data_IF_090375798761
#
_entry.id   IF_090375798761
#
_cell.length_a   1.000
_cell.length_b   1.000
_cell.length_c   1.000
_cell.angle_alpha   90.00
_cell.angle_beta   90.00
_cell.angle_gamma   90.00
#
_symmetry.space_group_name_H-M   'P 1'
#
loop_
_entity.id
_entity.type
_entity.pdbx_description
1 polymer ?
#
# COMPACT_ATOMS: atom_id res chain seq x y z
N UNK A 1 -13.02 -114.42 19.43
CA UNK A 1 -11.84 -114.45 19.40
C UNK A 1 -11.91 -113.04 18.80
N UNK A 2 -11.43 -111.80 19.55
CA UNK A 2 -11.07 -110.27 18.88
C UNK A 2 -10.14 -109.89 18.27
N UNK A 3 -10.49 -109.71 16.67
CA UNK A 3 -9.28 -109.56 16.03
C UNK A 3 -8.27 -108.08 16.43
N UNK A 4 -7.03 -108.61 16.40
CA UNK A 4 -5.93 -107.55 16.75
C UNK A 4 -5.93 -106.38 16.01
N UNK A 5 -6.13 -104.89 16.18
CA UNK A 5 -5.67 -104.00 15.56
C UNK A 5 -4.33 -104.11 14.80
N UNK A 6 -4.78 -104.04 13.20
CA UNK A 6 -3.56 -103.80 13.13
C UNK A 6 -2.70 -102.45 12.88
N UNK A 7 -1.40 -102.48 13.01
CA UNK A 7 -0.30 -101.01 13.34
C UNK A 7 -0.45 -100.43 12.19
N UNK A 8 -0.47 -99.54 12.92
CA UNK A 8 -0.83 -98.02 11.24
C UNK A 8 0.86 -98.41 10.56
N UNK A 9 1.02 -98.78 9.05
CA UNK A 9 2.29 -98.15 8.37
C UNK A 9 3.03 -96.99 8.18
N UNK A 10 4.27 -97.26 8.85
CA UNK A 10 4.88 -95.47 9.21
C UNK A 10 4.82 -95.10 7.84
N UNK A 11 4.57 -93.67 7.86
CA UNK A 11 4.71 -92.32 6.86
C UNK A 11 5.87 -92.82 6.31
N UNK A 12 5.62 -93.03 4.72
CA UNK A 12 7.14 -92.93 3.49
C UNK A 12 7.78 -91.95 3.76
N UNK A 13 9.01 -91.82 3.40
CA UNK A 13 10.20 -90.69 3.39
C UNK A 13 9.59 -89.70 2.48
N UNK A 14 8.39 -90.01 1.24
CA UNK A 14 8.24 -88.97 0.38
C UNK A 14 6.82 -88.19 1.12
N UNK A 15 6.06 -88.47 2.13
CA UNK A 15 5.21 -87.73 2.81
C UNK A 15 6.01 -86.55 3.53
N UNK A 16 7.06 -87.03 4.23
CA UNK A 16 7.95 -86.28 5.41
C UNK A 16 8.36 -85.08 4.72
N UNK A 17 8.96 -85.48 3.40
CA UNK A 17 9.47 -84.73 2.20
C UNK A 17 8.53 -83.17 1.98
N UNK A 18 7.50 -83.87 1.61
CA UNK A 18 6.63 -82.95 1.01
C UNK A 18 5.81 -82.00 2.07
N UNK A 19 6.02 -82.57 3.22
CA UNK A 19 5.26 -81.65 4.68
C UNK A 19 6.46 -80.51 4.74
N UNK A 20 8.05 -81.02 4.92
CA UNK A 20 9.25 -79.98 5.09
C UNK A 20 8.81 -78.96 3.93
N UNK A 21 8.56 -79.24 3.17
CA UNK A 21 8.61 -78.16 1.82
C UNK A 21 7.31 -77.22 2.00
N UNK A 22 6.29 -77.84 2.25
CA UNK A 22 5.21 -77.12 3.04
C UNK A 22 5.55 -76.24 3.80
N UNK A 23 6.50 -76.44 4.99
CA UNK A 23 6.70 -76.10 6.14
C UNK A 23 7.17 -74.77 5.66
N UNK A 24 8.27 -74.75 4.61
CA UNK A 24 9.35 -73.79 4.37
C UNK A 24 9.08 -73.03 3.17
N UNK A 25 7.77 -73.11 2.58
CA UNK A 25 6.91 -72.07 1.83
C UNK A 25 6.26 -71.33 2.84
N UNK A 26 5.49 -71.71 3.74
CA UNK A 26 4.67 -71.18 4.87
C UNK A 26 5.63 -70.16 5.10
N UNK A 27 6.93 -70.52 5.75
CA UNK A 27 7.85 -69.71 6.49
C UNK A 27 8.42 -68.16 5.23
N UNK A 28 8.77 -68.60 4.41
CA UNK A 28 8.82 -67.59 3.37
C UNK A 28 7.82 -66.74 2.68
N UNK A 29 6.74 -67.04 2.73
CA UNK A 29 5.31 -66.46 2.68
C UNK A 29 5.08 -65.41 4.11
N UNK A 30 5.36 -65.94 5.09
CA UNK A 30 5.30 -65.32 6.55
C UNK A 30 6.29 -64.15 6.88
N UNK A 31 7.40 -64.56 5.96
CA UNK A 31 8.56 -63.38 6.44
C UNK A 31 8.39 -62.32 4.94
N UNK A 32 7.88 -62.95 4.12
CA UNK A 32 7.98 -61.65 2.80
C UNK A 32 6.42 -60.91 3.23
N UNK A 33 5.63 -61.09 3.94
CA UNK A 33 4.53 -60.70 4.94
C UNK A 33 4.40 -59.41 5.97
N UNK A 34 5.95 -60.06 6.61
CA UNK A 34 6.20 -59.27 7.52
C UNK A 34 6.99 -58.54 7.10
N UNK A 35 7.92 -58.46 6.40
CA UNK A 35 8.46 -57.04 5.17
C UNK A 35 7.62 -56.23 4.74
N UNK A 36 6.63 -56.89 3.72
CA UNK A 36 5.79 -55.78 3.56
C UNK A 36 5.26 -54.39 4.17
N UNK A 37 4.42 -55.28 5.78
CA UNK A 37 3.99 -54.74 6.84
C UNK A 37 4.88 -53.57 7.27
N UNK A 38 6.38 -53.91 7.45
CA UNK A 38 7.38 -53.18 7.83
C UNK A 38 8.15 -52.51 6.95
N UNK A 39 7.91 -52.25 5.73
CA UNK A 39 7.57 -51.56 4.45
C UNK A 39 6.72 -50.11 4.85
N UNK A 40 5.41 -51.07 4.78
CA UNK A 40 4.29 -49.98 4.68
C UNK A 40 4.08 -49.25 6.02
N UNK A 41 5.02 -49.58 6.96
CA UNK A 41 4.73 -48.80 8.47
C UNK A 41 6.01 -47.53 8.55
N UNK A 42 6.91 -48.33 7.63
CA UNK A 42 8.44 -47.24 7.64
C UNK A 42 7.60 -45.67 6.18
N UNK A 43 6.73 -45.71 5.00
CA UNK A 43 5.94 -45.46 4.08
C UNK A 43 5.47 -44.19 5.06
N UNK A 44 4.45 -45.25 6.06
CA UNK A 44 3.63 -44.42 6.44
C UNK A 44 4.49 -43.78 7.49
N UNK A 45 5.33 -44.05 8.40
CA UNK A 45 5.63 -43.06 9.66
C UNK A 45 6.80 -41.89 8.92
N UNK A 46 7.39 -41.89 7.57
CA UNK A 46 8.22 -40.94 6.46
C UNK A 46 7.01 -39.95 6.16
N UNK A 47 5.77 -40.36 5.92
CA UNK A 47 4.82 -39.63 6.07
C UNK A 47 4.06 -38.59 6.76
N UNK A 48 3.91 -39.23 7.91
CA UNK A 48 3.30 -38.64 9.17
C UNK A 48 4.61 -37.72 9.54
N UNK A 49 6.15 -38.08 9.05
CA UNK A 49 7.13 -36.75 9.20
C UNK A 49 7.05 -35.90 8.56
N UNK A 50 6.67 -35.89 7.11
CA UNK A 50 6.63 -34.66 6.13
C UNK A 50 5.61 -34.13 6.28
N UNK A 51 4.31 -34.36 7.00
CA UNK A 51 3.05 -33.71 7.24
C UNK A 51 3.50 -32.94 8.64
N UNK A 52 4.38 -33.54 9.36
CA UNK A 52 4.56 -32.53 10.81
C UNK A 52 5.64 -31.66 9.95
N UNK A 53 6.58 -32.04 9.47
CA UNK A 53 7.70 -30.74 8.61
C UNK A 53 6.63 -29.74 8.54
N UNK A 54 6.18 -29.82 7.51
CA UNK A 54 4.97 -28.66 6.61
C UNK A 54 3.89 -28.16 7.49
N UNK A 55 3.21 -28.85 9.32
CA UNK A 55 2.72 -27.82 9.27
C UNK A 55 3.65 -26.88 10.34
N UNK A 56 4.99 -27.70 10.58
CA UNK A 56 5.82 -26.50 11.44
C UNK A 56 6.06 -25.55 10.51
N UNK A 57 6.58 -25.57 9.38
CA UNK A 57 6.92 -24.24 8.31
C UNK A 57 5.68 -23.32 8.04
N UNK A 58 4.00 -23.71 8.40
CA UNK A 58 3.37 -22.96 7.97
C UNK A 58 3.16 -22.12 9.16
N UNK A 59 3.47 -22.73 10.54
CA UNK A 59 3.52 -22.27 11.86
C UNK A 59 3.99 -20.92 12.40
N UNK A 60 5.23 -21.42 11.60
CA UNK A 60 6.88 -20.95 11.73
C UNK A 60 6.79 -19.33 10.67
N UNK A 61 6.06 -19.37 9.98
CA UNK A 61 5.69 -18.53 8.51
C UNK A 61 4.54 -17.71 8.82
N UNK A 62 3.59 -18.45 9.40
CA UNK A 62 2.58 -17.37 10.39
C UNK A 62 3.00 -16.59 11.56
N UNK A 63 3.87 -17.11 12.16
CA UNK A 63 4.61 -16.01 12.99
C UNK A 63 5.32 -15.27 13.02
N UNK A 64 5.81 -15.59 12.03
CA UNK A 64 7.05 -14.36 11.34
C UNK A 64 6.40 -13.09 10.89
N UNK A 65 5.01 -13.36 9.73
CA UNK A 65 4.40 -12.31 9.12
C UNK A 65 3.66 -11.76 10.32
N UNK A 66 2.94 -12.44 11.62
CA UNK A 66 2.19 -11.18 12.69
C UNK A 66 3.67 -10.85 13.49
N UNK A 67 4.74 -10.89 13.41
CA UNK A 67 5.78 -10.11 13.92
C UNK A 67 6.65 -9.20 13.43
N UNK A 68 6.33 -9.29 12.04
CA UNK A 68 6.44 -8.40 10.91
C UNK A 68 5.40 -6.75 10.36
N UNK A 69 3.93 -7.63 10.75
CA UNK A 69 2.64 -6.93 11.39
C UNK A 69 2.98 -5.98 12.16
N UNK A 70 3.32 -6.72 13.03
CA UNK A 70 3.44 -5.99 14.90
C UNK A 70 4.79 -4.65 14.92
N UNK A 71 5.87 -4.70 13.84
CA UNK A 71 6.94 -3.99 13.46
C UNK A 71 6.51 -3.21 13.11
N UNK A 72 5.40 -2.75 11.66
CA UNK A 72 5.39 -2.11 11.07
C UNK A 72 4.07 -1.05 11.72
N UNK A 73 2.93 -1.76 12.30
CA UNK A 73 2.41 -0.88 12.91
C UNK A 73 2.53 -0.07 14.26
N UNK A 74 3.75 -0.54 14.34
CA UNK A 74 4.77 0.17 15.85
C UNK A 74 5.33 1.37 15.26
N UNK A 75 6.01 1.39 14.06
CA UNK A 75 6.69 2.21 13.08
C UNK A 75 5.76 3.18 13.11
N UNK A 76 5.00 2.87 12.05
CA UNK A 76 3.74 4.04 11.50
C UNK A 76 2.90 4.55 12.83
N UNK A 77 2.88 3.79 13.99
CA UNK A 77 2.65 4.54 15.09
C UNK A 77 3.45 6.01 15.74
N UNK A 78 4.74 5.47 15.62
CA UNK A 78 6.16 6.17 15.84
C UNK A 78 5.81 7.51 14.80
N UNK A 79 5.81 7.56 13.53
CA UNK A 79 5.61 8.26 12.56
C UNK A 79 4.59 9.08 12.93
N UNK A 80 3.57 8.55 13.00
CA UNK A 80 2.08 9.74 13.18
C UNK A 80 2.41 10.10 14.80
N UNK A 81 3.03 10.05 15.88
CA UNK A 81 2.94 10.36 17.07
C UNK A 81 4.10 11.90 16.83
N UNK A 82 4.88 11.40 15.61
CA UNK A 82 6.13 12.45 15.00
C UNK A 82 5.63 13.39 14.62
N UNK A 83 5.18 13.23 13.42
CA UNK A 83 3.77 14.21 12.82
C UNK A 83 3.43 15.08 13.69
N UNK A 84 2.24 14.30 14.69
CA UNK A 84 1.49 15.00 15.27
C UNK A 84 1.74 16.14 16.40
N UNK A 85 3.49 15.67 16.37
CA UNK A 85 4.24 17.08 17.66
C UNK A 85 4.66 17.89 16.74
N UNK A 86 4.98 17.94 15.52
CA UNK A 86 6.02 18.26 14.35
C UNK A 86 4.43 19.40 14.14
N UNK A 87 3.41 18.85 13.88
CA UNK A 87 2.34 20.01 13.49
C UNK A 87 1.72 21.25 14.88
N UNK A 88 2.25 20.39 16.31
CA UNK A 88 1.94 21.34 17.30
C UNK A 88 2.83 22.43 17.41
N UNK A 89 3.88 21.76 17.00
CA UNK A 89 5.04 23.19 17.12
C UNK A 89 5.17 24.14 16.04
N UNK A 90 4.71 23.53 14.66
CA UNK A 90 4.49 24.67 13.70
C UNK A 90 3.43 25.17 13.71
N UNK A 91 2.56 24.59 14.74
CA UNK A 91 1.12 25.80 15.18
C UNK A 91 1.69 26.80 16.08
N UNK A 92 2.23 26.09 16.99
CA UNK A 92 2.93 27.07 18.20
C UNK A 92 3.43 27.96 17.92
N UNK A 93 4.56 28.17 16.78
CA UNK A 93 5.16 28.76 16.58
C UNK A 93 4.40 29.93 15.36
N UNK A 94 3.43 29.86 14.84
CA UNK A 94 2.78 30.38 13.98
C UNK A 94 2.35 31.34 14.44
N UNK A 95 1.38 31.12 15.70
CA UNK A 95 0.67 31.39 17.04
C UNK A 95 1.74 32.78 17.40
N UNK A 96 2.56 32.35 18.02
CA UNK A 96 3.60 33.02 18.24
C UNK A 96 4.05 34.33 17.53
N UNK A 97 4.34 34.03 16.06
CA UNK A 97 4.91 34.59 14.75
C UNK A 97 3.51 35.72 14.85
N UNK A 98 2.74 35.57 14.74
CA UNK A 98 1.03 36.33 14.78
C UNK A 98 0.57 37.43 15.84
N UNK A 99 1.17 36.66 16.90
CA UNK A 99 1.21 37.67 17.89
C UNK A 99 2.20 38.75 17.99
N UNK A 100 3.44 38.61 17.63
CA UNK A 100 4.42 39.45 17.46
C UNK A 100 4.28 40.34 16.85
N UNK A 101 4.20 40.07 15.23
CA UNK A 101 3.59 40.74 14.15
C UNK A 101 2.28 41.85 14.56
N UNK A 102 1.34 41.15 15.38
CA UNK A 102 0.28 42.33 16.08
C UNK A 102 0.97 43.02 16.62
N UNK A 103 1.73 43.06 17.50
CA UNK A 103 2.23 43.81 18.78
C UNK A 103 2.97 44.49 18.35
N UNK A 104 3.89 44.74 17.10
CA UNK A 104 4.71 45.60 16.13
C UNK A 104 3.80 46.78 15.06
N UNK A 105 2.56 46.00 14.72
CA UNK A 105 1.80 46.91 14.14
C UNK A 105 0.97 47.49 15.03
N UNK A 106 1.03 47.58 16.55
CA UNK A 106 0.33 48.34 16.94
C UNK A 106 1.37 49.21 18.09
N UNK A 107 2.57 48.93 18.04
CA UNK A 107 3.68 49.80 18.17
C UNK A 107 3.71 50.67 17.37
N UNK A 108 3.65 50.17 15.74
CA UNK A 108 4.05 51.24 14.86
C UNK A 108 2.16 52.37 14.67
N UNK A 109 1.55 51.83 15.05
CA UNK A 109 0.10 52.37 14.64
C UNK A 109 0.11 53.55 15.58
N UNK A 110 1.01 53.51 16.99
CA UNK A 110 1.02 54.76 18.27
C UNK A 110 2.19 55.44 17.86
N UNK A 111 3.02 55.38 17.26
CA UNK A 111 4.32 56.26 17.21
C UNK A 111 3.73 56.99 16.04
N UNK A 112 3.24 56.89 14.60
CA UNK A 112 2.60 57.27 14.01
C UNK A 112 1.73 58.33 14.40
N UNK A 113 0.43 58.15 15.18
CA UNK A 113 -0.32 59.22 16.08
C UNK A 113 0.32 59.90 16.69
N UNK A 114 1.34 59.41 17.48
CA UNK A 114 2.26 60.61 18.29
C UNK A 114 3.14 61.16 17.45
N UNK A 115 3.74 60.91 16.06
CA UNK A 115 4.30 61.79 15.19
C UNK A 115 3.07 62.41 14.33
N UNK A 116 2.02 62.18 13.71
CA UNK A 116 0.72 63.10 13.76
C UNK A 116 0.55 64.13 14.41
N UNK A 117 0.34 64.31 15.59
CA UNK A 117 -0.21 64.81 17.03
C UNK A 117 0.97 65.83 16.79
N UNK A 118 1.73 65.48 16.90
CA UNK A 118 3.65 66.31 17.14
C UNK A 118 3.88 67.39 15.88
N UNK A 119 3.35 66.89 14.77
CA UNK A 119 3.27 67.81 13.33
C UNK A 119 2.22 69.06 13.70
N UNK A 120 1.03 68.23 13.85
CA UNK A 120 -0.36 69.06 14.29
C UNK A 120 0.36 70.38 15.56
N UNK A 121 0.86 70.12 16.46
CA UNK A 121 1.38 70.96 17.54
C UNK A 121 2.12 72.01 16.59
N UNK A 122 3.23 71.51 16.31
CA UNK A 122 4.77 72.50 15.39
C UNK A 122 2.96 73.28 14.63
N UNK A 123 2.07 72.74 13.57
CA UNK A 123 1.56 73.88 12.68
C UNK A 123 0.67 74.93 13.36
N UNK A 124 0.09 74.60 14.53
CA UNK A 124 -0.83 75.13 15.35
C UNK A 124 0.42 76.57 16.40
N UNK A 125 1.59 76.15 16.32
CA UNK A 125 2.29 77.03 16.90
C UNK A 125 3.04 78.07 15.93
N UNK A 126 3.15 77.72 15.15
CA UNK A 126 3.49 78.41 13.33
C UNK A 126 2.31 78.95 13.42
N UNK A 127 0.86 78.63 13.18
CA UNK A 127 -0.06 79.54 13.08
C UNK A 127 -0.53 80.76 13.87
N UNK A 128 -0.16 80.26 15.30
CA UNK A 128 -0.01 81.25 16.63
C UNK A 128 0.87 82.21 16.59
N UNK A 129 2.12 81.97 16.02
CA UNK A 129 3.20 83.03 15.73
C UNK A 129 3.09 83.94 14.32
N UNK A 130 2.51 83.32 13.45
CA UNK A 130 2.22 84.26 12.47
C UNK A 130 0.90 85.18 12.78
N UNK A 131 0.08 84.58 13.83
CA UNK A 131 -1.30 85.65 13.94
C UNK A 131 -0.91 87.21 15.33
N UNK A 132 0.33 87.14 15.25
CA UNK A 132 0.52 88.92 15.92
C UNK A 132 1.40 89.44 14.88
N UNK A 133 1.07 89.35 13.42
CA UNK A 133 1.12 90.23 12.04
C UNK A 133 0.16 90.25 11.78
N UNK A 134 -0.69 91.81 12.45
CA UNK A 134 -1.83 92.05 11.37
C UNK A 134 -2.14 92.50 10.16
N UNK A 135 -2.45 91.00 9.09
CA UNK A 135 -3.25 91.51 8.29
C UNK A 135 -4.06 90.54 7.99
N UNK A 136 -5.43 91.27 7.47
CA UNK A 136 -6.54 90.27 7.45
C UNK A 136 -6.59 89.49 6.16
N UNK A 137 -6.80 88.22 6.64
CA UNK A 137 -6.67 87.13 5.67
C UNK A 137 -8.11 87.20 5.28
N UNK A 138 -8.42 87.64 4.30
CA UNK A 138 -10.04 87.81 3.22
C UNK A 138 -10.14 86.12 3.13
N UNK A 139 -11.03 85.55 3.83
CA UNK A 139 -11.91 84.58 3.63
C UNK A 139 -12.64 83.93 2.51
N UNK A 140 -12.73 84.39 1.40
CA UNK A 140 -13.11 84.66 -0.11
C UNK A 140 -12.20 83.85 -1.18
N UNK A 141 -10.52 83.42 -0.62
CA UNK A 141 -9.73 83.10 -1.94
C UNK A 141 -9.59 81.93 -1.59
N UNK A 142 -9.77 81.09 -0.65
CA UNK A 142 -9.23 79.79 -0.48
C UNK A 142 -9.89 78.80 -1.70
N UNK A 143 -11.41 79.00 -2.10
CA UNK A 143 -11.94 78.37 -3.11
C UNK A 143 -11.67 78.09 -4.62
N UNK A 144 -10.43 79.11 -5.21
CA UNK A 144 -10.12 79.30 -6.18
C UNK A 144 -8.56 78.89 -6.46
N UNK A 145 -8.44 77.84 -5.27
CA UNK A 145 -7.07 77.51 -5.62
C UNK A 145 -7.19 75.30 -5.92
N UNK A 146 -8.52 75.32 -6.21
CA UNK A 146 -8.62 73.49 -6.77
C UNK A 146 -8.72 73.36 -7.97
N UNK A 147 -8.28 74.64 -8.90
CA UNK A 147 -8.32 74.19 -10.37
C UNK A 147 -7.26 74.69 -11.10
N UNK A 148 -6.27 73.66 -11.35
CA UNK A 148 -5.18 73.86 -12.04
C UNK A 148 -3.90 73.75 -11.73
N UNK A 149 -3.02 72.66 -12.36
CA UNK A 149 -1.76 73.00 -12.05
C UNK A 149 -1.49 71.17 -11.65
N UNK A 150 -0.46 70.25 -12.28
CA UNK A 150 -0.03 69.96 -13.35
C UNK A 150 0.17 68.41 -13.42
N UNK A 151 -0.24 67.87 -14.49
CA UNK A 151 0.71 66.01 -14.45
C UNK A 151 2.19 66.10 -13.96
N UNK A 152 2.38 65.11 -13.15
CA UNK A 152 3.72 64.81 -12.53
C UNK A 152 4.18 63.94 -13.71
N UNK A 153 4.98 64.33 -14.45
CA UNK A 153 5.45 63.55 -15.21
C UNK A 153 6.07 62.62 -14.96
N UNK A 154 5.72 61.26 -14.95
CA UNK A 154 6.55 60.15 -14.73
C UNK A 154 8.31 60.06 -15.55
N UNK A 155 9.05 60.29 -14.80
CA UNK A 155 10.49 60.16 -15.09
C UNK A 155 10.84 57.95 -15.00
N UNK A 156 11.05 58.16 -16.33
CA UNK A 156 11.47 56.52 -16.13
C UNK A 156 13.01 56.66 -16.09
N UNK A 157 13.53 56.00 -14.92
CA UNK A 157 14.50 55.66 -14.41
C UNK A 157 14.83 54.65 -15.40
N UNK A 158 15.85 54.60 -16.25
CA UNK A 158 16.35 54.21 -17.17
C UNK A 158 18.02 53.93 -16.19
N UNK A 159 18.33 52.66 -15.99
CA UNK A 159 19.81 52.10 -15.88
C UNK A 159 20.44 52.70 -14.95
N UNK A 160 20.72 51.66 -13.82
CA UNK A 160 22.55 51.80 -13.23
C UNK A 160 23.04 50.11 -13.44
N UNK A 161 24.04 49.79 -13.86
CA UNK A 161 24.46 48.90 -13.99
C UNK A 161 25.53 48.21 -13.36
N UNK A 162 25.81 46.38 -12.93
CA UNK A 162 26.94 46.47 -11.96
C UNK A 162 27.09 45.84 -10.75
N UNK A 163 26.89 44.99 -10.21
CA UNK A 163 28.08 44.55 -9.24
C UNK A 163 28.04 42.79 -9.57
N UNK A 164 28.67 42.17 -10.22
CA UNK A 164 28.55 40.81 -10.18
C UNK A 164 29.65 40.38 -9.07
N UNK A 165 29.12 39.86 -7.30
CA UNK A 165 29.93 39.37 -6.92
C UNK A 165 29.78 37.66 -7.24
N UNK A 166 31.25 36.97 -7.95
CA UNK A 166 31.20 35.47 -7.91
C UNK A 166 32.01 35.01 -6.66
N UNK A 167 30.55 34.01 -6.08
CA UNK A 167 31.45 33.35 -5.01
C UNK A 167 32.04 32.26 -5.60
N UNK A 168 33.54 32.02 -5.06
CA UNK A 168 34.65 31.39 -5.48
C UNK A 168 34.36 29.83 -4.68
N UNK A 169 34.15 28.94 -5.60
CA UNK A 169 34.24 27.50 -5.14
C UNK A 169 35.29 27.13 -3.68
N UNK A 170 35.23 26.20 -2.77
CA UNK A 170 35.75 25.42 -2.03
C UNK A 170 35.29 24.10 -2.20
N UNK A 171 36.21 23.45 -2.82
CA UNK A 171 36.32 22.01 -2.92
C UNK A 171 35.92 21.04 -1.75
N UNK A 172 35.62 20.07 -1.33
CA UNK A 172 36.05 19.25 -0.28
C UNK A 172 35.90 17.78 -1.37
N UNK A 173 37.20 17.61 -1.31
CA UNK A 173 37.76 15.91 -1.64
C UNK A 173 37.01 14.84 -0.99
N UNK A 174 37.30 14.01 -1.43
CA UNK A 174 37.39 12.51 -1.38
C UNK A 174 37.26 12.06 0.29
N UNK A 175 36.21 10.98 0.37
CA UNK A 175 36.62 9.69 1.61
C UNK A 175 35.88 8.42 1.04
N UNK A 176 37.26 8.06 -0.43
CA UNK A 176 37.30 6.47 -0.08
C UNK A 176 36.76 6.15 1.36
N UNK A 177 36.05 5.10 1.50
CA UNK A 177 36.21 4.04 2.39
C UNK A 177 35.90 2.70 2.29
N UNK A 178 36.53 1.90 1.76
CA UNK A 178 36.33 0.36 0.87
C UNK A 178 35.36 -0.32 1.98
N UNK A 179 35.12 -1.77 1.62
CA UNK A 179 34.79 -3.08 1.93
C UNK A 179 33.26 -3.31 2.61
N UNK A 180 32.47 -4.33 2.18
CA UNK A 180 32.49 -5.42 2.08
C UNK A 180 32.16 -6.22 0.60
N UNK A 181 32.48 -7.02 0.01
CA UNK A 181 32.58 -7.71 -0.99
C UNK A 181 31.85 -9.03 -0.50
N UNK A 182 30.25 -8.81 -0.50
CA UNK A 182 29.54 -10.19 -0.21
C UNK A 182 28.85 -10.84 -1.80
N UNK A 183 29.40 -11.65 -2.33
CA UNK A 183 28.92 -12.60 -3.71
C UNK A 183 28.22 -13.06 -2.60
N UNK A 184 26.71 -12.97 -3.16
CA UNK A 184 25.50 -13.89 -3.39
C UNK A 184 25.58 -14.20 -4.19
N UNK A 185 25.83 -15.64 -4.73
CA UNK A 185 25.63 -15.95 -6.08
C UNK A 185 24.20 -16.21 -6.18
N UNK A 186 22.96 -15.89 -6.28
CA UNK A 186 21.87 -15.67 -6.43
C UNK A 186 21.68 -16.16 -7.72
N UNK A 187 22.12 -17.33 -8.17
CA UNK A 187 21.38 -18.13 -9.71
C UNK A 187 19.88 -17.39 -9.81
N UNK A 188 19.85 -16.14 -10.51
CA UNK A 188 18.76 -15.62 -10.93
C UNK A 188 18.46 -16.24 -12.75
N UNK A 189 17.31 -17.61 -12.11
CA UNK A 189 16.52 -18.18 -12.92
C UNK A 189 15.97 -17.06 -14.26
N UNK A 190 16.52 -16.76 -15.30
CA UNK A 190 15.34 -15.60 -16.10
C UNK A 190 15.00 -16.20 -17.03
N UNK A 191 13.64 -16.16 -16.28
CA UNK A 191 12.42 -16.54 -16.80
C UNK A 191 12.05 -15.35 -17.74
N UNK A 192 12.20 -15.93 -18.87
CA UNK A 192 11.86 -14.63 -20.33
C UNK A 192 10.88 -14.06 -19.77
N UNK A 193 10.21 -12.70 -19.76
CA UNK A 193 9.58 -11.90 -19.32
C UNK A 193 9.35 -11.26 -21.10
N UNK A 194 7.43 -11.48 -21.33
CA UNK A 194 7.23 -11.57 -22.81
C UNK A 194 7.36 -9.87 -22.80
N UNK A 195 8.14 -9.48 -24.46
CA UNK A 195 8.31 -8.16 -24.70
C UNK A 195 6.89 -7.35 -24.38
N UNK A 196 6.99 -6.72 -22.92
CA UNK A 196 5.85 -5.43 -23.46
C UNK A 196 6.10 -4.10 -24.11
N UNK A 197 5.27 -3.85 -25.31
CA UNK A 197 6.18 -2.99 -26.02
C UNK A 197 6.00 -1.34 -25.14
N UNK A 198 6.95 -0.61 -25.43
CA UNK A 198 6.95 0.84 -24.76
C UNK A 198 5.74 1.76 -25.29
N UNK A 199 5.05 2.12 -23.91
CA UNK A 199 3.70 2.54 -24.59
C UNK A 199 4.33 3.73 -25.13
N UNK A 200 4.01 4.84 -25.87
CA UNK A 200 4.12 6.18 -26.42
C UNK A 200 4.10 7.21 -25.21
N UNK A 201 5.06 7.71 -24.64
CA UNK A 201 4.55 9.37 -24.18
C UNK A 201 4.12 10.43 -24.81
N UNK A 202 3.31 10.79 -24.32
CA UNK A 202 2.33 11.91 -24.73
C UNK A 202 3.15 13.12 -25.25
N UNK A 203 3.09 13.43 -26.42
CA UNK A 203 3.87 14.64 -27.22
C UNK A 203 3.11 15.71 -26.86
N UNK A 204 3.70 16.65 -25.57
CA UNK A 204 3.48 17.98 -24.85
C UNK A 204 2.63 18.89 -26.58
N UNK A 205 1.38 18.68 -26.49
CA UNK A 205 0.67 20.09 -27.21
C UNK A 205 0.58 21.94 -26.31
N UNK A 206 1.13 22.82 -27.20
CA UNK A 206 1.32 23.82 -26.47
C UNK A 206 0.06 24.49 -25.94
N UNK A 207 0.36 24.17 -24.66
CA UNK A 207 -1.25 24.77 -24.17
C UNK A 207 -1.77 26.36 -23.88
N UNK A 208 -2.96 26.62 -24.83
CA UNK A 208 -3.35 27.64 -24.95
C UNK A 208 -3.46 28.34 -23.81
N UNK A 209 -3.34 29.65 -24.11
CA UNK A 209 -3.18 30.46 -23.07
C UNK A 209 -4.63 31.02 -22.37
N UNK A 210 -5.01 30.19 -21.30
CA UNK A 210 -6.44 30.68 -20.41
C UNK A 210 -6.51 32.21 -20.27
N UNK A 211 -7.93 32.65 -21.07
CA UNK A 211 -8.56 33.24 -21.42
C UNK A 211 -9.23 34.05 -19.98
N UNK A 212 -9.41 35.00 -19.55
CA UNK A 212 -10.53 34.95 -18.41
C UNK A 212 -11.75 35.24 -19.08
N UNK A 213 -12.96 35.08 -18.06
CA UNK A 213 -14.80 34.64 -18.01
C UNK A 213 -15.00 36.04 -19.10
N UNK A 214 -14.56 37.17 -18.78
CA UNK A 214 -14.77 38.45 -19.08
C UNK A 214 -14.52 38.90 -20.62
N UNK A 215 -13.08 38.07 -20.94
CA UNK A 215 -12.12 38.27 -22.28
C UNK A 215 -13.22 37.27 -22.96
N UNK A 216 -12.97 35.84 -22.72
CA UNK A 216 -14.14 35.33 -23.80
C UNK A 216 -15.28 35.37 -24.06
N UNK A 217 -16.33 36.18 -22.97
CA UNK A 217 -17.37 36.57 -23.18
C UNK A 217 -17.73 38.05 -24.21
N UNK A 218 -16.81 38.55 -24.44
CA UNK A 218 -16.46 39.38 -25.30
C UNK A 218 -15.65 39.33 -26.47
N UNK A 219 -15.10 38.09 -26.61
CA UNK A 219 -13.90 37.75 -27.88
C UNK A 219 -12.81 38.89 -27.67
N UNK A 220 -12.33 39.12 -26.67
CA UNK A 220 -11.43 40.03 -27.14
C UNK A 220 -9.95 39.66 -26.18
N UNK A 221 -9.09 40.05 -26.66
CA UNK A 221 -7.59 39.74 -26.20
C UNK A 221 -7.57 39.88 -25.09
N UNK A 222 -7.20 38.61 -24.26
CA UNK A 222 -6.70 38.54 -22.73
C UNK A 222 -5.60 38.58 -22.17
N UNK A 223 -4.76 39.60 -22.36
CA UNK A 223 -3.82 40.31 -21.71
C UNK A 223 -3.39 40.34 -20.38
N UNK A 224 -2.53 39.71 -19.56
CA UNK A 224 -2.46 40.08 -18.36
C UNK A 224 -1.29 40.95 -17.93
N UNK A 225 -1.21 41.73 -16.83
CA UNK A 225 -0.34 42.85 -16.74
C UNK A 225 0.67 42.31 -15.53
N UNK A 226 1.41 41.34 -16.24
CA UNK A 226 2.82 40.89 -15.29
C UNK A 226 2.57 39.39 -14.65
N UNK A 227 3.69 38.73 -14.68
CA UNK A 227 3.24 37.43 -13.70
C UNK A 227 3.26 38.10 -12.49
N UNK A 228 1.94 37.87 -11.82
CA UNK A 228 1.45 38.36 -10.87
C UNK A 228 -0.03 39.54 -10.45
N UNK A 229 -0.75 40.08 -11.74
CA UNK A 229 -1.66 40.82 -11.77
C UNK A 229 -2.87 40.17 -11.23
N UNK A 230 -3.74 40.65 -10.95
CA UNK A 230 -4.94 39.96 -10.72
C UNK A 230 -6.69 40.10 -11.51
N UNK A 231 -5.53 40.96 -12.42
CA UNK A 231 -6.63 41.38 -13.60
C UNK A 231 -6.13 41.37 -15.00
N UNK A 232 -6.72 41.24 -15.85
CA UNK A 232 -6.15 41.41 -16.95
C UNK A 232 -6.39 42.90 -17.11
N UNK A 233 -5.78 43.22 -18.28
CA UNK A 233 -5.29 44.61 -19.39
C UNK A 233 -7.08 45.20 -19.82
N UNK A 234 -7.76 44.35 -20.36
CA UNK A 234 -8.98 44.61 -21.10
C UNK A 234 -10.09 44.48 -19.58
N UNK A 235 -9.99 43.56 -18.30
CA UNK A 235 -10.92 43.98 -17.13
C UNK A 235 -10.62 45.03 -16.42
N UNK A 236 -9.20 45.55 -16.22
CA UNK A 236 -8.69 47.18 -15.34
C UNK A 236 -9.34 48.04 -16.08
N UNK A 237 -9.42 47.93 -17.54
CA UNK A 237 -9.67 49.38 -18.48
C UNK A 237 -11.38 49.40 -18.26
N UNK A 238 -12.14 48.18 -18.03
CA UNK A 238 -13.50 48.35 -18.34
C UNK A 238 -14.15 48.04 -16.27
N UNK A 239 -12.97 48.10 -15.89
CA UNK A 239 -13.61 48.32 -14.42
C UNK A 239 -14.69 47.55 -13.74
N UNK A 240 -14.06 46.25 -14.51
CA UNK A 240 -15.01 45.13 -14.00
C UNK A 240 -14.51 43.68 -13.14
N UNK A 241 -14.37 42.74 -12.47
CA UNK A 241 -13.79 41.71 -11.42
C UNK A 241 -13.52 41.03 -12.80
N UNK A 242 -12.06 40.79 -13.06
CA UNK A 242 -11.32 39.93 -14.01
C UNK A 242 -11.39 38.46 -13.15
N UNK A 243 -12.28 37.70 -12.89
CA UNK A 243 -12.61 36.24 -12.72
C UNK A 243 -11.43 35.04 -13.68
N UNK A 244 -10.37 34.98 -13.50
CA UNK A 244 -9.49 33.52 -13.79
C UNK A 244 -9.96 32.82 -13.52
N UNK A 245 -10.41 32.18 -14.83
CA UNK A 245 -11.05 30.98 -14.56
C UNK A 245 -10.17 29.73 -14.19
N UNK A 246 -8.73 30.01 -13.20
CA UNK A 246 -7.74 28.95 -12.40
C UNK A 246 -8.04 28.74 -11.00
N UNK A 247 -8.50 29.71 -10.09
CA UNK A 247 -8.67 29.50 -9.03
C UNK A 247 -9.92 28.94 -8.31
N UNK A 248 -11.36 29.33 -8.45
CA UNK A 248 -12.13 28.43 -7.60
C UNK A 248 -12.01 27.11 -8.11
N UNK A 249 -11.75 26.51 -9.41
CA UNK A 249 -12.00 25.19 -9.68
C UNK A 249 -10.86 24.42 -9.03
N UNK A 250 -9.72 24.68 -7.86
CA UNK A 250 -8.84 24.22 -7.05
C UNK A 250 -9.68 23.78 -5.87
N UNK A 251 -10.04 24.87 -5.26
CA UNK A 251 -10.80 24.71 -4.37
C UNK A 251 -11.99 24.37 -3.89
N UNK A 252 -12.91 24.16 -4.69
CA UNK A 252 -13.85 23.08 -5.45
C UNK A 252 -13.15 21.84 -5.34
N UNK A 253 -12.47 21.70 -6.47
CA UNK A 253 -11.76 19.97 -6.92
C UNK A 253 -11.33 19.47 -5.37
N UNK A 254 -10.68 20.19 -4.59
CA UNK A 254 -9.72 19.98 -3.43
C UNK A 254 -10.61 19.46 -2.44
N UNK A 255 -11.79 20.06 -2.55
CA UNK A 255 -13.07 19.96 -1.64
C UNK A 255 -13.90 18.59 -1.69
N UNK A 256 -13.73 18.54 -3.19
CA UNK A 256 -14.52 17.06 -4.21
C UNK A 256 -13.53 15.86 -3.90
N UNK A 257 -12.18 16.00 -4.05
CA UNK A 257 -11.65 15.00 -3.83
C UNK A 257 -11.59 14.12 -2.62
N UNK A 258 -11.72 15.28 -1.42
CA UNK A 258 -11.31 14.93 0.17
C UNK A 258 -12.94 13.97 0.13
N UNK A 259 -13.62 14.32 -0.56
CA UNK A 259 -15.20 13.38 -0.29
C UNK A 259 -15.22 12.45 -1.59
N UNK A 260 -14.28 12.12 -2.42
CA UNK A 260 -13.99 11.15 -2.84
C UNK A 260 -13.06 10.26 -2.27
N UNK A 261 -11.92 10.63 -1.77
CA UNK A 261 -11.07 9.93 -0.78
C UNK A 261 -12.07 9.33 0.83
N UNK A 262 -12.52 9.90 0.55
CA UNK A 262 -13.54 9.66 1.98
C UNK A 262 -14.69 8.50 1.71
N UNK A 263 -15.02 8.63 0.40
CA UNK A 263 -16.25 7.53 -0.07
C UNK A 263 -15.62 6.06 -1.19
N UNK A 264 -14.10 6.42 -1.34
CA UNK A 264 -13.22 5.08 -2.09
C UNK A 264 -12.64 4.47 -0.82
N UNK A 265 -12.27 5.13 1.08
CA UNK A 265 -12.34 4.61 2.10
C UNK A 265 -13.20 3.47 1.99
N UNK A 266 -14.49 4.43 2.49
CA UNK A 266 -15.62 3.45 2.18
C UNK A 266 -15.68 2.18 1.54
N UNK A 267 -15.61 2.56 0.38
CA UNK A 267 -15.64 1.28 -0.43
C UNK A 267 -14.50 0.22 -0.70
N UNK A 268 -13.61 0.16 -0.09
CA UNK A 268 -12.78 -0.36 0.10
C UNK A 268 -12.95 -1.51 1.98
N UNK A 269 -13.86 -0.74 2.53
CA UNK A 269 -13.75 -1.60 3.74
C UNK A 269 -14.79 -2.56 3.16
N UNK A 270 -16.11 -2.05 2.25
CA UNK A 270 -16.98 -3.05 1.83
C UNK A 270 -16.53 -3.72 1.49
N UNK A 271 -15.36 -3.95 0.26
CA UNK A 271 -14.46 -4.86 -0.59
C UNK A 271 -13.93 -6.07 0.16
N UNK A 272 -12.98 -5.46 1.21
CA UNK A 272 -12.57 -6.38 1.83
C UNK A 272 -13.77 -7.52 2.69
N UNK A 273 -14.82 -6.63 3.14
CA UNK A 273 -15.78 -7.92 4.04
C UNK A 273 -16.62 -8.60 3.06
N UNK A 274 -16.55 -8.54 2.00
CA UNK A 274 -16.67 -9.27 0.42
C UNK A 274 -15.95 -10.25 0.09
N UNK A 275 -14.88 -10.10 0.60
CA UNK A 275 -13.72 -10.75 0.28
C UNK A 275 -13.32 -11.78 0.93
N UNK A 276 -13.41 -11.68 2.64
CA UNK A 276 -13.67 -12.19 4.18
C UNK A 276 -14.46 -13.26 3.07
N UNK A 277 -15.85 -12.49 3.22
CA UNK A 277 -17.02 -13.55 3.03
C UNK A 277 -16.74 -14.33 1.90
N UNK A 278 -16.35 -14.22 1.18
CA UNK A 278 -15.98 -15.10 0.19
C UNK A 278 -15.07 -15.96 0.41
N UNK A 279 -13.77 -15.96 0.76
CA UNK A 279 -12.88 -16.81 1.43
C UNK A 279 -13.46 -17.66 2.41
N UNK A 280 -14.09 -17.33 3.40
CA UNK A 280 -14.99 -18.10 4.23
C UNK A 280 -16.06 -18.93 3.89
N UNK A 281 -16.73 -18.88 2.46
CA UNK A 281 -16.95 -19.71 1.40
C UNK A 281 -16.53 -20.91 1.20
N UNK A 282 -15.32 -20.31 0.31
CA UNK A 282 -14.38 -20.62 -0.11
C UNK A 282 -13.77 -22.25 0.52
N UNK A 283 -13.37 -21.82 1.81
CA UNK A 283 -13.07 -22.32 2.54
C UNK A 283 -13.86 -23.26 3.45
N UNK A 284 -15.45 -23.42 3.42
CA UNK A 284 -16.32 -24.22 3.86
C UNK A 284 -16.25 -25.33 2.42
N UNK A 285 -16.46 -24.73 1.40
CA UNK A 285 -16.22 -25.50 -0.01
C UNK A 285 -15.43 -26.79 -0.10
N UNK A 286 -13.96 -26.12 0.37
CA UNK A 286 -12.95 -26.95 0.48
C UNK A 286 -13.30 -28.32 1.47
N UNK A 287 -13.90 -27.54 2.28
CA UNK A 287 -14.19 -28.62 3.64
C UNK A 287 -14.80 -29.75 3.13
N UNK A 288 -15.72 -29.02 2.55
CA UNK A 288 -16.81 -30.34 1.95
C UNK A 288 -15.95 -31.37 0.35
N UNK A 289 -15.45 -30.64 0.23
CA UNK A 289 -14.95 -31.21 -0.75
C UNK A 289 -13.76 -32.41 -0.37
N UNK A 290 -13.64 -32.43 0.41
CA UNK A 290 -12.38 -33.15 1.49
C UNK A 290 -13.03 -34.25 2.04
N UNK A 291 -14.47 -34.10 2.96
CA UNK A 291 -15.00 -35.02 3.05
C UNK A 291 -15.76 -35.88 2.57
N UNK A 292 -16.11 -35.18 1.33
CA UNK A 292 -16.40 -35.97 -0.22
C UNK A 292 -15.53 -37.08 -0.56
N UNK A 293 -14.16 -36.84 -0.91
CA UNK A 293 -13.02 -37.40 -1.13
C UNK A 293 -12.79 -38.76 -0.21
N UNK A 294 -12.58 -38.22 0.85
CA UNK A 294 -12.68 -39.39 1.81
C UNK A 294 -13.99 -40.27 2.14
N UNK A 295 -14.87 -39.51 1.82
CA UNK A 295 -16.45 -40.84 1.90
C UNK A 295 -16.02 -41.80 0.16
N UNK A 296 -15.38 -40.44 -0.62
CA UNK A 296 -15.55 -41.77 -1.64
C UNK A 296 -14.26 -42.88 -1.96
N UNK A 297 -13.23 -42.37 -1.28
CA UNK A 297 -11.54 -43.32 -0.74
C UNK A 297 -12.17 -44.38 0.04
N UNK A 298 -13.64 -44.42 1.25
CA UNK A 298 -13.83 -45.72 2.28
C UNK A 298 -14.95 -45.96 1.58
N UNK A 299 -15.69 -45.75 0.46
CA UNK A 299 -16.25 -46.52 -0.95
C UNK A 299 -15.88 -47.04 -1.56
N UNK A 300 -15.06 -46.52 -2.08
CA UNK A 300 -14.32 -47.07 -2.94
C UNK A 300 -12.82 -48.00 -2.97
N UNK A 301 -12.34 -47.75 -1.75
CA UNK A 301 -11.38 -49.30 -0.83
C UNK A 301 -12.63 -50.36 -1.07
N UNK A 302 -11.50 -51.11 -1.94
CA UNK A 302 -12.60 -52.53 -2.43
C UNK A 302 -12.78 -53.46 -1.32
N UNK A 303 -13.98 -53.94 -1.77
CA UNK A 303 -13.46 -55.10 -0.78
C UNK A 303 -13.14 -56.07 -1.19
N UNK A 304 -12.09 -55.86 -1.42
CA UNK A 304 -10.82 -56.86 -2.00
C UNK A 304 -10.06 -57.44 -0.56
N UNK A 305 -10.74 -57.01 0.84
CA UNK A 305 -9.82 -57.51 1.70
C UNK A 305 -10.82 -58.96 2.21
N UNK A 306 -12.47 -59.14 1.51
CA UNK A 306 -12.93 -60.28 1.22
C UNK A 306 -13.26 -61.23 0.14
N UNK A 307 -12.48 -60.84 -0.56
CA UNK A 307 -11.58 -61.95 -1.72
C UNK A 307 -10.84 -63.41 -0.82
N UNK A 308 -11.38 -63.90 0.31
CA UNK A 308 -10.99 -65.03 0.49
C UNK A 308 -11.59 -65.80 -0.90
N UNK A 309 -10.55 -66.31 -1.12
CA UNK A 309 -10.48 -67.27 -2.74
C UNK A 309 -11.69 -68.02 -2.78
N UNK A 310 -12.46 -68.07 -3.88
CA UNK A 310 -13.25 -69.06 -4.11
C UNK A 310 -12.24 -70.40 -4.31
N UNK A 311 -11.31 -70.45 -4.53
CA UNK A 311 -10.12 -71.73 -4.51
C UNK A 311 -10.15 -72.31 -3.01
N UNK A 312 -9.97 -71.55 -2.01
CA UNK A 312 -10.04 -72.10 -0.71
C UNK A 312 -11.04 -72.63 -0.29
N UNK A 313 -12.46 -72.40 -1.22
CA UNK A 313 -13.85 -72.72 -0.61
C UNK A 313 -14.01 -74.11 -1.53
N UNK A 314 -13.74 -74.42 -2.81
CA UNK A 314 -14.27 -75.25 -3.90
C UNK A 314 -13.32 -76.83 -2.70
N UNK A 315 -11.88 -76.01 -2.62
CA UNK A 315 -11.20 -77.12 -1.95
C UNK A 315 -11.47 -77.64 -0.02
N UNK A 316 -12.53 -76.97 0.11
CA UNK A 316 -13.34 -77.56 1.42
C UNK A 316 -14.64 -78.62 1.33
N UNK A 317 -15.03 -78.46 0.00
CA UNK A 317 -16.20 -79.18 -0.61
C UNK A 317 -15.94 -80.08 -2.04
N UNK A 318 -14.95 -80.10 -1.71
CA UNK A 318 -14.76 -81.31 -3.48
C UNK A 318 -14.16 -82.43 -2.33
N UNK A 319 -13.58 -83.34 -1.47
CA UNK A 319 -13.73 -84.02 -0.71
C UNK A 319 -15.07 -85.12 -0.32
N UNK A 320 -16.40 -84.94 -0.79
CA UNK A 320 -17.32 -85.32 -0.67
C UNK A 320 -17.66 -86.60 -2.02
N UNK A 321 -17.15 -87.11 -2.54
CA UNK A 321 -17.56 -88.33 -3.43
C UNK A 321 -16.79 -89.71 -3.63
N UNK A 322 -17.94 -90.33 -2.68
CA UNK A 322 -18.15 -91.92 -3.43
C UNK A 322 -17.03 -92.81 -3.10
N UNK A 323 -17.27 -93.17 -1.62
CA UNK A 323 -17.14 -94.51 -1.13
C UNK A 323 -18.47 -95.28 -0.95
N UNK A 324 -18.44 -96.19 -2.11
CA UNK A 324 -19.74 -97.39 -2.43
C UNK A 324 -20.24 -97.50 -3.41
N UNK A 325 -20.62 -98.41 -4.41
CA UNK A 325 -20.29 -99.81 -3.46
C UNK A 325 -20.32 -100.66 -4.79
N UNK A 326 -19.53 -101.86 -4.51
CA UNK A 326 -19.20 -102.77 -5.43
C UNK A 326 -20.11 -104.12 -4.94
N UNK A 327 -21.06 -104.67 -5.44
CA UNK A 327 -21.32 -105.97 -5.31
C UNK A 327 -21.20 -106.91 -6.84
#
# INVERSE_FOLDING_TARGET
MSPTPSRPSSPSNDEERAEELRLQKKREEREKQEAERRAEEEEEATAKARLAEIRRKKEEKKKREAEEKKKEEEEKKKREEEEEQERKKKEKERVVKEKKEKEEREKEKREEENRAKSVGALVQASIVRRGKRDLPIDVDSVERIGKKRKRVARIPSNGSPGDDEPNPGEDNEASDSNSDEYKNDIEDHEEEDPYIPPTPTPTSTPRKPLKCDCCTSKDISCSMIGSGSASCIACRKAKVKCLLVGNERTVRRSKRLKREESAVASSSSERIEVLEERNQELAHRLFLLEDMVRFIIQTIRPVDANEESEEDRVKRTGDVKGKGRKE
#
